data_IF_781792505389
#
_entry.id   IF_781792505389
#
_cell.length_a   1.000
_cell.length_b   1.000
_cell.length_c   1.000
_cell.angle_alpha   90.00
_cell.angle_beta   90.00
_cell.angle_gamma   90.00
#
_symmetry.space_group_name_H-M   'P 1'
#
loop_
_entity.id
_entity.type
_entity.pdbx_description
1 polymer ?
#
# COMPACT_ATOMS: atom_id res chain seq x y z
N UNK A 1 14.17 -21.33 21.30
CA UNK A 1 13.66 -20.03 20.78
C UNK A 1 12.38 -20.43 20.26
N UNK A 2 11.41 -19.15 20.81
CA UNK A 2 10.01 -18.72 20.70
C UNK A 2 10.09 -18.36 19.20
N UNK A 3 9.23 -19.00 18.27
CA UNK A 3 9.50 -18.39 16.68
C UNK A 3 7.99 -17.25 16.88
N UNK A 4 8.60 -16.49 16.30
CA UNK A 4 8.16 -15.01 16.20
C UNK A 4 6.84 -15.08 15.56
N UNK A 5 6.92 -16.40 14.45
CA UNK A 5 6.25 -16.26 13.39
C UNK A 5 5.75 -17.62 13.43
N UNK A 6 4.07 -17.42 13.37
CA UNK A 6 3.24 -19.29 13.59
C UNK A 6 2.07 -19.02 12.23
N UNK A 7 1.35 -20.27 12.75
CA UNK A 7 -0.27 -20.75 11.81
C UNK A 7 -1.27 -19.48 11.84
N UNK A 8 -0.93 -18.40 12.95
CA UNK A 8 -1.99 -17.49 12.91
C UNK A 8 -1.02 -16.26 12.90
N UNK A 9 -0.17 -15.69 12.60
CA UNK A 9 0.36 -14.58 12.23
C UNK A 9 0.16 -14.17 10.67
N UNK A 10 -0.54 -12.51 10.71
CA UNK A 10 -1.21 -12.15 10.03
C UNK A 10 -0.06 -11.98 8.91
N UNK A 11 -0.33 -12.21 7.45
CA UNK A 11 0.02 -11.55 6.55
C UNK A 11 -0.38 -10.00 5.26
N UNK A 12 0.62 -9.43 5.76
CA UNK A 12 0.86 -8.07 5.20
C UNK A 12 1.80 -7.75 4.33
N UNK A 13 1.48 -7.26 2.66
CA UNK A 13 2.34 -7.23 2.01
C UNK A 13 2.57 -6.32 1.27
N UNK A 14 3.46 -5.78 0.24
CA UNK A 14 3.89 -4.80 -0.98
C UNK A 14 3.73 -5.33 -1.91
N UNK A 15 3.29 -4.92 -3.16
CA UNK A 15 3.26 -5.77 -4.37
C UNK A 15 3.97 -4.13 -5.33
N UNK A 16 4.49 -4.95 -6.37
CA UNK A 16 4.85 -4.24 -7.51
C UNK A 16 6.17 -4.93 -8.06
N UNK A 17 6.76 -3.92 -9.26
CA UNK A 17 8.25 -4.46 -9.69
C UNK A 17 8.94 -3.31 -10.27
N UNK A 18 10.36 -3.41 -9.48
CA UNK A 18 11.00 -3.87 -8.79
C UNK A 18 10.87 -3.70 -7.64
N UNK A 19 10.59 -4.87 -6.32
CA UNK A 19 10.49 -3.91 -5.10
C UNK A 19 11.89 -4.28 -4.43
N UNK A 20 12.52 -4.97 -4.41
CA UNK A 20 13.64 -5.89 -3.89
C UNK A 20 14.30 -5.07 -2.99
N UNK A 21 14.40 -3.57 -3.46
CA UNK A 21 14.76 -2.32 -2.80
C UNK A 21 13.97 -2.02 -2.16
N UNK A 22 13.01 -2.34 -1.63
CA UNK A 22 11.87 -1.47 -0.69
C UNK A 22 12.22 -1.39 0.87
N UNK A 23 12.34 -0.42 1.64
CA UNK A 23 12.14 -0.35 3.28
C UNK A 23 11.38 -0.49 3.97
N UNK A 24 10.13 -0.84 3.22
CA UNK A 24 8.77 -1.34 3.72
C UNK A 24 8.96 -2.56 5.07
N UNK A 25 9.34 -3.56 4.18
CA UNK A 25 9.33 -5.10 4.82
C UNK A 25 10.48 -4.75 6.47
N UNK A 26 11.53 -3.60 6.11
CA UNK A 26 12.14 -3.92 7.38
C UNK A 26 11.51 -2.63 8.51
N UNK A 27 11.08 -1.66 7.78
CA UNK A 27 10.13 -0.55 8.61
C UNK A 27 9.17 -1.39 9.28
N UNK A 28 7.90 -1.87 8.57
CA UNK A 28 6.55 -2.74 9.29
C UNK A 28 7.37 -3.78 10.05
N UNK A 29 8.23 -4.90 10.06
CA UNK A 29 8.22 -5.81 10.69
C UNK A 29 8.88 -5.56 11.83
N UNK A 30 9.54 -4.27 11.91
CA UNK A 30 10.39 -3.85 13.31
C UNK A 30 8.77 -3.06 14.11
N UNK A 31 8.39 -2.40 13.51
CA UNK A 31 6.95 -1.75 14.01
C UNK A 31 6.24 -3.00 14.63
N UNK A 32 6.01 -3.51 14.30
CA UNK A 32 5.22 -4.80 14.65
C UNK A 32 6.07 -5.22 16.09
N UNK A 33 7.38 -6.12 15.83
CA UNK A 33 7.87 -6.54 17.08
C UNK A 33 7.66 -5.36 18.35
N UNK A 34 7.84 -4.20 17.93
CA UNK A 34 7.88 -2.95 19.17
C UNK A 34 6.55 -3.07 19.71
N UNK A 35 5.28 -3.09 18.61
CA UNK A 35 4.21 -3.02 19.29
C UNK A 35 3.64 -4.59 19.83
N UNK A 36 4.00 -5.65 19.75
CA UNK A 36 3.55 -6.50 20.17
C UNK A 36 2.33 -7.25 18.85
N UNK A 37 2.42 -6.65 17.72
CA UNK A 37 1.56 -7.08 16.57
C UNK A 37 2.13 -8.55 16.22
N UNK A 38 1.03 -9.41 16.18
CA UNK A 38 1.28 -10.77 15.35
C UNK A 38 0.82 -11.21 13.86
N UNK A 39 1.96 -10.18 13.53
CA UNK A 39 2.23 -10.43 11.65
C UNK A 39 3.13 -9.87 11.27
N UNK A 40 3.26 -10.64 10.18
CA UNK A 40 4.35 -10.27 9.04
C UNK A 40 4.47 -9.59 7.98
N UNK A 41 5.18 -8.48 7.43
CA UNK A 41 5.48 -8.23 6.38
C UNK A 41 6.34 -8.53 5.06
N UNK A 42 6.08 -8.65 3.74
CA UNK A 42 6.85 -8.98 2.86
C UNK A 42 6.63 -8.41 1.33
N UNK A 43 7.63 -7.81 0.55
CA UNK A 43 7.39 -7.25 -0.18
C UNK A 43 7.43 -8.46 -2.05
N UNK A 44 6.77 -8.69 -2.57
CA UNK A 44 6.37 -9.45 -3.64
C UNK A 44 6.96 -8.84 -5.15
N UNK A 45 7.58 -9.37 -5.87
CA UNK A 45 7.86 -8.73 -6.95
C UNK A 45 6.91 -9.03 -7.97
N UNK A 46 5.76 -8.11 -8.15
CA UNK A 46 4.89 -8.91 -9.76
C UNK A 46 4.59 -7.59 -10.34
N UNK A 47 5.04 -7.87 -11.34
CA UNK A 47 4.85 -7.32 -12.47
C UNK A 47 3.72 -7.39 -13.26
N UNK A 48 3.70 -5.96 -14.11
CA UNK A 48 2.31 -5.30 -14.43
C UNK A 48 1.27 -6.64 -14.99
N UNK A 49 2.06 -7.47 -16.07
CA UNK A 49 0.57 -8.46 -16.98
C UNK A 49 0.61 -9.22 -15.61
N UNK A 50 0.98 -9.77 -14.59
CA UNK A 50 0.29 -10.80 -13.61
C UNK A 50 -0.11 -9.95 -12.12
N UNK A 51 -0.19 -8.72 -12.07
CA UNK A 51 -1.31 -7.41 -10.85
C UNK A 51 -2.49 -8.52 -10.63
N UNK A 52 -3.55 -8.71 -12.10
CA UNK A 52 -4.90 -9.03 -11.56
C UNK A 52 -4.78 -10.46 -10.64
N UNK A 53 -3.71 -11.50 -11.28
CA UNK A 53 -3.20 -12.37 -10.57
C UNK A 53 -2.37 -12.74 -9.29
N UNK A 54 -1.67 -11.55 -9.27
CA UNK A 54 -1.38 -11.27 -7.71
C UNK A 54 -2.40 -10.74 -6.72
N UNK A 55 -3.62 -9.89 -7.41
CA UNK A 55 -4.50 -9.62 -6.35
C UNK A 55 -5.24 -10.53 -5.89
N UNK A 56 -5.97 -11.45 -7.19
CA UNK A 56 -6.29 -12.42 -6.77
C UNK A 56 -5.61 -13.88 -5.67
N UNK A 57 -4.36 -13.53 -5.59
CA UNK A 57 -3.81 -14.80 -4.94
C UNK A 57 -4.10 -14.04 -3.62
N UNK A 58 -3.63 -12.87 -3.51
CA UNK A 58 -4.04 -11.97 -1.94
C UNK A 58 -5.07 -12.48 -1.46
N UNK A 59 -6.47 -12.06 -2.37
CA UNK A 59 -7.60 -12.45 -1.63
C UNK A 59 -7.28 -14.22 -1.33
N UNK A 60 -6.95 -15.18 -1.69
CA UNK A 60 -6.99 -16.64 -1.59
C UNK A 60 -6.25 -16.86 -0.39
N UNK A 61 -5.29 -16.27 -0.04
CA UNK A 61 -4.23 -16.46 0.76
C UNK A 61 -4.34 -15.34 2.36
N UNK A 62 -5.57 -14.84 2.44
CA UNK A 62 -6.17 -14.21 3.48
C UNK A 62 -5.55 -13.00 3.68
N UNK A 63 -4.50 -12.15 2.89
CA UNK A 63 -3.76 -11.27 3.15
C UNK A 63 -4.85 -10.09 3.84
N UNK A 64 -4.13 -9.59 5.66
CA UNK A 64 -4.71 -8.81 5.91
C UNK A 64 -5.42 -6.94 5.12
N UNK A 65 -4.54 -6.66 3.86
CA UNK A 65 -4.12 -5.75 3.31
C UNK A 65 -2.34 -5.95 2.89
N UNK A 66 -2.49 -4.81 2.24
CA UNK A 66 -1.46 -4.81 1.04
C UNK A 66 -1.00 -3.14 1.13
N UNK A 67 -0.16 -2.84 0.61
CA UNK A 67 0.58 -1.59 0.02
C UNK A 67 0.96 -2.17 -1.57
N UNK A 68 0.74 -0.97 -2.44
CA UNK A 68 1.07 -0.98 -4.01
C UNK A 68 1.66 0.04 -4.45
N UNK A 69 3.29 -0.12 -5.18
CA UNK A 69 4.16 0.63 -5.78
C UNK A 69 3.66 0.52 -7.16
N UNK A 70 5.08 1.38 -8.00
CA UNK A 70 4.79 1.05 -9.17
C UNK A 70 5.76 -0.16 -9.83
N UNK A 71 4.89 -0.36 -11.03
CA UNK A 71 3.93 0.56 -11.82
C UNK A 71 2.71 0.23 -11.71
N UNK A 72 2.20 -0.50 -10.26
CA UNK A 72 1.03 -1.23 -10.39
C UNK A 72 -0.09 -0.58 -9.69
N UNK A 73 -0.14 0.75 -9.47
CA UNK A 73 -1.07 1.78 -8.27
C UNK A 73 -2.28 1.94 -9.06
N UNK A 74 -2.33 2.15 -10.36
CA UNK A 74 -3.22 2.65 -11.37
C UNK A 74 -4.04 1.06 -11.46
N UNK A 75 -3.30 0.22 -11.91
CA UNK A 75 -4.01 -1.12 -12.46
C UNK A 75 -5.07 -1.58 -11.15
N UNK A 76 -4.00 -1.62 -9.89
CA UNK A 76 -5.19 -1.86 -8.41
C UNK A 76 -5.91 -1.67 -8.64
N UNK A 77 -5.80 0.16 -8.93
CA UNK A 77 -7.34 0.82 -8.52
C UNK A 77 -8.50 0.36 -9.29
N UNK A 78 -8.20 -0.40 -10.24
CA UNK A 78 -9.31 -0.77 -11.14
C UNK A 78 -9.64 -2.20 -10.98
N UNK A 79 -9.11 -2.97 -9.72
CA UNK A 79 -9.12 -4.65 -9.50
C UNK A 79 -9.82 -4.39 -7.66
N UNK A 80 -9.93 -3.42 -7.17
CA UNK A 80 -10.29 -3.44 -6.26
C UNK A 80 -12.03 -2.74 -6.39
N UNK A 81 -12.60 -3.40 -5.09
CA UNK A 81 -14.35 -3.48 -4.46
C UNK A 81 -14.76 -1.79 -4.53
N UNK A 82 -14.00 -1.21 -4.14
CA UNK A 82 -14.00 0.19 -3.79
C UNK A 82 -13.14 1.04 -3.53
N UNK A 83 -12.87 2.28 -4.06
CA UNK A 83 -11.93 3.23 -3.63
C UNK A 83 -12.28 4.59 -2.79
N UNK A 84 -11.49 4.66 -2.25
CA UNK A 84 -11.54 6.31 -1.26
C UNK A 84 -11.39 7.36 -2.28
N UNK A 85 -12.25 8.57 -1.56
CA UNK A 85 -12.62 9.67 -2.49
C UNK A 85 -11.33 10.27 -3.39
N UNK A 86 -10.06 10.31 -2.58
CA UNK A 86 -8.71 10.75 -2.73
C UNK A 86 -8.14 9.68 -3.93
N UNK A 87 -8.35 8.34 -3.52
CA UNK A 87 -7.69 7.35 -4.55
C UNK A 87 -8.73 7.55 -5.88
N UNK A 88 -10.32 7.93 -5.68
CA UNK A 88 -11.11 8.00 -6.74
C UNK A 88 -10.53 9.19 -7.70
N UNK A 89 -10.32 10.27 -6.98
CA UNK A 89 -9.77 11.29 -7.80
C UNK A 89 -8.62 11.15 -8.42
N UNK A 90 -7.64 10.60 -7.94
CA UNK A 90 -6.08 10.66 -8.36
C UNK A 90 -5.96 9.40 -9.21
N UNK A 91 -7.15 8.26 -9.60
CA UNK A 91 -7.09 7.20 -10.09
C UNK A 91 -5.83 6.57 -10.12
N UNK A 92 -5.48 5.98 -8.87
CA UNK A 92 -4.48 5.44 -8.18
C UNK A 92 -4.43 4.96 -6.87
N UNK A 93 -4.26 3.89 -6.38
CA UNK A 93 -4.24 3.62 -5.09
C UNK A 93 -2.61 2.91 -4.39
N UNK A 94 -2.23 3.55 -3.71
CA UNK A 94 -0.98 2.86 -2.50
C UNK A 94 -1.08 1.83 -1.84
N UNK A 95 -2.21 1.68 -0.92
CA UNK A 95 -2.55 1.29 -0.02
C UNK A 95 -4.24 0.69 -0.26
N UNK A 96 -4.74 -0.82 -0.02
CA UNK A 96 -5.16 -1.28 0.32
C UNK A 96 -5.72 -2.37 1.28
N UNK A 97 -7.24 -1.91 1.92
CA UNK A 97 -7.50 -2.75 3.28
C UNK A 97 -8.12 -3.73 2.39
N UNK A 98 -8.51 -4.68 3.49
CA UNK A 98 -9.20 -6.07 3.00
C UNK A 98 -9.73 -6.05 4.69
N UNK A 99 -11.80 -5.97 4.78
CA UNK A 99 -12.10 -6.06 5.75
C UNK A 99 -12.35 -7.92 6.15
N UNK A 100 -13.60 -8.05 6.47
CA UNK A 100 -13.72 -9.48 7.10
C UNK A 100 -14.02 -10.06 6.07
N UNK A 101 -14.82 -9.91 5.34
CA UNK A 101 -15.74 -10.23 4.33
C UNK A 101 -14.52 -10.48 3.04
N UNK A 102 -13.19 -10.02 3.01
CA UNK A 102 -12.40 -9.99 1.64
C UNK A 102 -12.69 -9.38 0.81
N UNK A 103 -13.40 -7.70 1.28
CA UNK A 103 -13.53 -6.90 0.17
C UNK A 103 -12.19 -5.57 0.32
N UNK A 104 -11.98 -5.37 -1.20
CA UNK A 104 -10.64 -4.98 -1.22
C UNK A 104 -11.24 -3.18 -1.30
N UNK A 105 -10.94 -2.52 -0.03
CA UNK A 105 -11.23 -1.18 -0.39
C UNK A 105 -9.51 -0.32 -1.09
N UNK A 106 -9.30 0.46 -2.03
CA UNK A 106 -8.08 1.28 -1.96
C UNK A 106 -8.32 2.53 -1.62
N UNK A 107 -7.02 2.76 -1.32
CA UNK A 107 -6.63 4.33 -0.50
C UNK A 107 -5.44 4.71 -1.49
N UNK A 108 -5.63 6.27 -1.32
CA UNK A 108 -4.04 6.83 -1.78
C UNK A 108 -3.73 7.60 -0.79
N UNK A 109 -2.54 7.59 -0.27
CA UNK A 109 -1.60 8.23 1.50
C UNK A 109 -0.94 9.12 0.65
N UNK A 110 -0.33 8.83 -0.56
CA UNK A 110 1.19 9.86 -1.10
C UNK A 110 0.64 11.21 -1.45
N UNK A 111 -0.34 11.83 -1.45
CA UNK A 111 -0.55 13.38 -2.22
C UNK A 111 -0.96 13.45 -0.52
N UNK A 112 -1.77 13.19 0.25
CA UNK A 112 -1.88 13.72 1.70
C UNK A 112 -0.49 13.49 1.96
N UNK A 113 0.91 12.71 2.55
CA UNK A 113 1.64 12.47 3.14
C UNK A 113 2.79 13.67 2.39
N UNK A 114 2.99 13.56 1.04
CA UNK A 114 3.52 14.49 0.54
C UNK A 114 2.96 16.32 1.35
N UNK A 115 2.11 16.50 0.91
CA UNK A 115 1.44 18.05 1.58
C UNK A 115 2.01 18.06 2.88
N UNK A 116 1.29 17.18 3.62
CA UNK A 116 1.66 17.16 5.15
C UNK A 116 3.49 16.80 5.60
N UNK A 117 3.85 16.82 4.67
CA UNK A 117 5.68 16.73 4.98
C UNK A 117 6.00 18.28 4.54
N UNK A 118 5.42 18.66 3.46
CA UNK A 118 5.82 20.34 3.32
C UNK A 118 5.28 20.77 4.33
N UNK A 119 4.13 20.98 4.95
CA UNK A 119 3.68 21.58 5.62
C UNK A 119 4.55 21.70 6.91
N UNK A 120 4.61 20.73 7.74
CA UNK A 120 5.95 20.17 8.48
C UNK A 120 7.20 20.91 8.54
N UNK A 121 7.75 21.04 6.76
CA UNK A 121 9.20 21.50 6.72
C UNK A 121 8.91 23.11 6.80
N UNK A 122 7.57 23.80 7.06
CA UNK A 122 7.40 25.49 6.53
C UNK A 122 7.09 26.09 5.54
N UNK A 123 6.80 25.01 4.16
CA UNK A 123 6.26 25.43 2.94
C UNK A 123 4.52 25.05 3.27
N UNK A 124 4.27 26.66 2.54
CA UNK A 124 3.04 26.48 2.24
C UNK A 124 2.40 26.78 0.89
N UNK A 125 2.23 25.19 0.55
CA UNK A 125 1.26 25.29 -1.03
C UNK A 125 0.37 26.15 -1.27
N UNK A 126 0.49 27.57 -1.90
CA UNK A 126 -0.38 28.48 -2.74
C UNK A 126 -0.95 27.66 -3.70
N UNK A 127 -2.06 28.13 -4.40
CA UNK A 127 -3.04 27.36 -4.91
C UNK A 127 -2.10 27.92 -6.31
N UNK A 128 -1.54 28.79 -6.62
CA UNK A 128 -0.69 28.98 -8.01
C UNK A 128 0.21 28.05 -8.02
N UNK A 129 0.84 26.90 -7.04
CA UNK A 129 1.77 26.05 -7.43
C UNK A 129 0.96 24.73 -8.15
N UNK A 130 -0.39 25.08 -8.04
CA UNK A 130 -0.99 23.54 -8.65
C UNK A 130 -1.10 23.97 -10.09
N UNK A 131 -1.20 25.19 -10.45
CA UNK A 131 -1.61 25.50 -12.26
C UNK A 131 -0.08 25.43 -13.12
N UNK A 132 0.89 24.89 -12.21
CA UNK A 132 2.20 25.05 -13.18
C UNK A 132 2.49 23.04 -13.45
N UNK A 133 1.54 21.97 -12.85
CA UNK A 133 1.88 21.02 -12.59
C UNK A 133 0.77 20.02 -13.50
N UNK A 134 0.23 21.13 -14.50
CA UNK A 134 -0.91 20.52 -15.51
C UNK A 134 -0.10 20.89 -16.96
N UNK A 135 1.30 21.07 -17.18
CA UNK A 135 1.51 21.81 -18.37
C UNK A 135 2.72 20.62 -18.88
#
# INVERSE_FOLDING_TARGET
MESRISGHTKLFCLIGSPVGHSGSPAMYNYTFERLGIDAAYMAFDVPLEQVEAGVEAIKTLGVGGFNVTMPDKTAVSHLVDELSPAAKLIGACNTVTVDENGKLTGHNTDGVGFVRNLHEHGVELAAQCCEHLNR
#
